data_IF_590872691135
#
_entry.id   IF_590872691135
#
_cell.length_a   1.000
_cell.length_b   1.000
_cell.length_c   1.000
_cell.angle_alpha   90.00
_cell.angle_beta   90.00
_cell.angle_gamma   90.00
#
_symmetry.space_group_name_H-M   'P 1'
#
loop_
_entity.id
_entity.type
_entity.pdbx_description
1 polymer ?
#
# COMPACT_ATOMS: atom_id res chain seq x y z
N UNK A 1 -18.31 7.13 18.20
CA UNK A 1 -17.89 5.88 17.53
C UNK A 1 -16.25 6.16 17.84
N UNK A 2 -15.16 5.02 18.31
CA UNK A 2 -13.94 5.84 18.54
C UNK A 2 -12.96 5.72 17.88
N UNK A 3 -12.39 6.67 17.62
CA UNK A 3 -11.55 6.73 16.54
C UNK A 3 -10.59 6.21 16.79
N UNK A 4 -9.94 5.19 15.30
CA UNK A 4 -8.72 4.42 15.80
C UNK A 4 -7.49 5.03 15.26
N UNK A 5 -5.95 4.44 16.04
CA UNK A 5 -4.50 4.89 16.06
C UNK A 5 -4.16 4.04 15.16
N UNK A 6 -3.16 5.34 14.27
CA UNK A 6 -1.85 4.39 13.43
C UNK A 6 -1.01 3.73 14.20
N UNK A 7 -0.53 3.69 15.19
CA UNK A 7 0.47 3.31 16.22
C UNK A 7 0.02 1.49 16.14
N UNK A 8 -1.12 1.25 15.39
CA UNK A 8 -1.55 -0.40 15.96
C UNK A 8 -2.25 -0.94 14.22
N UNK A 9 -1.04 -0.38 13.32
CA UNK A 9 -1.24 -0.96 11.69
C UNK A 9 -0.36 -1.86 11.55
N UNK A 10 -0.78 -3.09 11.13
CA UNK A 10 0.35 -3.71 10.79
C UNK A 10 0.34 -4.13 9.15
N UNK A 11 1.37 -4.04 8.57
CA UNK A 11 1.68 -4.06 7.28
C UNK A 11 2.43 -5.58 7.11
N UNK A 12 1.76 -6.14 5.79
CA UNK A 12 2.20 -7.45 5.76
C UNK A 12 1.95 -7.41 3.89
N UNK A 13 3.79 -8.01 3.57
CA UNK A 13 3.97 -7.88 2.11
C UNK A 13 4.15 -9.21 1.68
N UNK A 14 3.60 -9.85 0.46
CA UNK A 14 4.40 -10.89 -0.32
C UNK A 14 5.67 -10.68 -1.00
N UNK A 15 6.50 -11.77 -0.86
CA UNK A 15 7.96 -11.51 -1.44
C UNK A 15 8.43 -12.30 -2.36
N UNK A 16 6.86 -13.47 -2.92
CA UNK A 16 6.59 -14.50 -3.15
C UNK A 16 7.28 -15.96 -2.61
N UNK A 17 7.89 -15.85 -1.63
CA UNK A 17 7.63 -16.93 -0.30
C UNK A 17 6.58 -17.03 0.27
N UNK A 18 6.84 -18.29 0.91
CA UNK A 18 5.20 -18.83 1.14
C UNK A 18 4.21 -18.89 2.22
N UNK A 19 4.61 -17.49 2.69
CA UNK A 19 4.38 -16.80 4.53
C UNK A 19 4.43 -15.21 3.74
N UNK A 20 3.84 -14.20 3.96
CA UNK A 20 3.58 -12.98 3.98
C UNK A 20 4.17 -12.12 5.12
N UNK A 21 5.61 -11.57 4.57
CA UNK A 21 6.54 -10.84 5.53
C UNK A 21 5.46 -9.89 6.24
N UNK A 22 5.76 -9.91 8.06
CA UNK A 22 5.34 -8.74 8.43
C UNK A 22 6.62 -7.45 8.68
N UNK A 23 6.12 -6.30 7.72
CA UNK A 23 7.11 -5.51 8.06
C UNK A 23 6.74 -4.21 8.39
N UNK A 24 5.70 -3.99 9.12
CA UNK A 24 5.11 -3.22 10.39
C UNK A 24 6.05 -2.45 11.29
N UNK A 25 7.33 -3.10 11.90
CA UNK A 25 8.16 -2.24 12.83
C UNK A 25 9.16 -1.88 11.84
N UNK A 26 9.04 -1.53 10.44
CA UNK A 26 10.19 -0.39 9.58
C UNK A 26 9.28 0.30 8.77
N UNK A 27 8.17 0.22 8.98
CA UNK A 27 7.12 1.35 8.19
C UNK A 27 6.93 2.52 8.83
N UNK A 28 7.48 3.56 8.40
CA UNK A 28 7.15 5.20 8.60
C UNK A 28 5.71 5.79 8.64
N UNK A 29 5.03 5.71 7.01
CA UNK A 29 4.27 5.72 6.95
C UNK A 29 3.72 4.59 5.59
N UNK A 30 2.09 5.08 5.30
CA UNK A 30 1.64 4.23 4.08
C UNK A 30 0.92 5.02 3.49
N UNK A 31 0.40 5.28 2.37
CA UNK A 31 -0.56 6.08 1.72
C UNK A 31 -1.25 5.39 1.10
N UNK A 32 -2.49 5.30 1.11
CA UNK A 32 -3.38 4.68 0.27
C UNK A 32 -4.91 5.30 -0.62
N UNK A 33 -4.08 6.16 -1.59
CA UNK A 33 -4.88 6.99 -2.34
C UNK A 33 -6.40 6.24 -2.86
N UNK A 34 -7.07 6.59 -3.25
CA UNK A 34 -8.42 6.08 -4.14
C UNK A 34 -8.85 6.87 -5.00
N UNK A 35 -8.08 6.93 -6.08
CA UNK A 35 -8.71 7.91 -6.88
C UNK A 35 -9.52 6.90 -8.76
N UNK A 36 -10.06 8.00 -8.56
CA UNK A 36 -11.20 7.86 -9.92
C UNK A 36 -10.25 8.52 -11.31
N UNK A 37 -10.16 7.61 -12.50
CA UNK A 37 -9.86 8.69 -13.61
C UNK A 37 -11.35 9.81 -14.11
N UNK A 38 -11.33 10.69 -14.45
CA UNK A 38 -12.19 11.26 -15.14
C UNK A 38 -12.38 11.77 -16.76
N UNK A 39 -13.12 10.81 -17.20
CA UNK A 39 -13.62 11.71 -19.05
C UNK A 39 -14.24 12.59 -19.13
N UNK A 40 -13.93 13.54 -19.56
CA UNK A 40 -14.90 14.69 -19.59
C UNK A 40 -15.84 14.24 -21.04
N UNK A 41 -17.10 14.46 -20.64
CA UNK A 41 -18.38 14.36 -21.65
C UNK A 41 -19.06 15.57 -21.52
N UNK A 42 -18.53 16.67 -21.54
CA UNK A 42 -19.44 17.82 -21.66
C UNK A 42 -19.67 18.33 -23.30
N UNK A 43 -21.01 18.12 -23.00
CA UNK A 43 -21.78 18.65 -24.60
C UNK A 43 -21.37 19.96 -24.91
N UNK A 44 -21.59 20.52 -25.74
CA UNK A 44 -21.55 21.80 -26.55
C UNK A 44 -22.46 22.83 -26.24
N UNK A 45 -23.44 22.00 -26.10
CA UNK A 45 -24.97 22.59 -24.90
C UNK A 45 -24.91 22.84 -23.25
N UNK A 46 -23.98 22.32 -22.78
CA UNK A 46 -24.11 22.19 -21.30
C UNK A 46 -23.79 23.11 -20.58
N UNK A 47 -24.29 23.54 -19.78
CA UNK A 47 -24.11 25.04 -19.10
C UNK A 47 -23.09 24.57 -17.68
N UNK A 48 -22.63 23.28 -17.89
CA UNK A 48 -21.28 22.65 -16.55
C UNK A 48 -20.66 21.56 -16.77
N UNK A 49 -19.80 21.31 -16.39
CA UNK A 49 -18.64 20.34 -16.92
C UNK A 49 -19.56 19.33 -16.25
N UNK A 50 -19.04 18.19 -16.73
CA UNK A 50 -19.75 17.15 -16.54
C UNK A 50 -18.93 15.90 -17.03
N UNK A 51 -18.38 15.07 -15.64
CA UNK A 51 -17.24 13.94 -15.92
C UNK A 51 -18.49 12.78 -15.96
N UNK A 52 -17.71 11.23 -16.86
CA UNK A 52 -17.77 10.04 -16.95
C UNK A 52 -16.53 9.53 -15.52
N UNK A 53 -16.80 8.50 -14.36
CA UNK A 53 -15.29 8.27 -13.95
C UNK A 53 -15.06 6.80 -14.75
N UNK A 54 -14.04 6.44 -14.47
CA UNK A 54 -12.99 5.41 -14.73
C UNK A 54 -13.11 4.55 -13.69
N UNK A 55 -12.11 3.91 -14.21
CA UNK A 55 -11.50 2.74 -13.02
C UNK A 55 -10.43 2.91 -11.98
N UNK A 56 -11.39 2.17 -10.13
CA UNK A 56 -10.46 2.85 -9.82
C UNK A 56 -8.91 2.44 -9.78
N UNK A 57 -7.91 3.40 -9.12
CA UNK A 57 -6.53 3.57 -9.27
C UNK A 57 -6.15 3.44 -7.80
N UNK A 58 -5.55 2.61 -7.14
CA UNK A 58 -4.37 2.92 -5.69
C UNK A 58 -3.14 2.84 -6.35
N UNK A 59 -2.48 3.80 -5.96
CA UNK A 59 -1.20 3.96 -5.91
C UNK A 59 -0.59 4.07 -4.95
N UNK A 60 -0.37 2.79 -4.42
CA UNK A 60 0.24 2.72 -2.68
C UNK A 60 1.44 3.75 -2.38
N UNK A 61 1.68 4.46 -1.42
CA UNK A 61 2.91 4.48 -1.29
C UNK A 61 3.25 4.07 0.24
N UNK A 62 4.94 3.72 0.26
CA UNK A 62 5.07 3.15 1.38
C UNK A 62 6.24 3.53 1.75
N UNK A 63 6.86 4.52 2.73
CA UNK A 63 7.80 4.70 3.11
C UNK A 63 7.94 4.05 4.76
N UNK A 64 9.73 3.82 4.68
CA UNK A 64 10.03 3.34 6.09
C UNK A 64 11.28 3.56 6.13
N UNK A 65 12.12 2.87 7.01
CA UNK A 65 13.77 2.75 7.37
C UNK A 65 14.70 1.28 6.74
N UNK A 66 15.21 1.77 6.04
CA UNK A 66 15.74 0.50 5.46
C UNK A 66 16.67 -0.61 7.41
N UNK A 67 15.98 -1.26 6.99
CA UNK A 67 16.33 -2.84 8.12
C UNK A 67 17.68 -3.81 7.43
N UNK A 68 18.92 -3.85 7.51
CA UNK A 68 19.36 -4.92 6.48
C UNK A 68 18.80 -6.37 7.18
N UNK A 69 18.08 -6.31 7.76
CA UNK A 69 18.03 -7.97 8.40
C UNK A 69 16.86 -8.56 7.59
N UNK A 70 17.30 -9.93 7.49
CA UNK A 70 16.01 -11.05 6.20
C UNK A 70 14.83 -10.74 6.82
N UNK A 71 13.63 -10.53 5.54
CA UNK A 71 12.27 -10.49 5.80
C UNK A 71 11.81 -9.31 6.77
N UNK A 72 12.77 -8.16 6.45
CA UNK A 72 12.22 -7.02 6.72
C UNK A 72 12.05 -6.06 5.25
N UNK A 73 11.70 -4.91 5.84
CA UNK A 73 11.07 -3.99 4.68
C UNK A 73 11.99 -3.91 3.30
N UNK A 74 13.01 -3.42 4.05
CA UNK A 74 14.22 -3.31 2.98
C UNK A 74 14.35 -4.73 1.91
N UNK A 75 14.77 -5.34 2.37
CA UNK A 75 14.64 -6.57 2.04
C UNK A 75 13.72 -7.37 1.11
N UNK A 76 12.61 -7.03 1.75
CA UNK A 76 11.36 -7.60 0.57
C UNK A 76 11.00 -6.72 -0.32
N UNK A 77 11.49 -5.39 0.12
CA UNK A 77 11.19 -4.78 -1.31
C UNK A 77 12.48 -5.14 -2.73
N UNK A 78 13.61 -5.22 -2.02
CA UNK A 78 14.62 -5.48 -2.53
C UNK A 78 14.02 -6.69 -3.55
N UNK A 79 13.38 -8.07 -3.02
CA UNK A 79 13.07 -9.06 -3.41
C UNK A 79 11.92 -8.54 -4.85
N UNK A 80 11.00 -7.69 -4.36
CA UNK A 80 9.72 -7.61 -5.60
C UNK A 80 10.00 -6.00 -6.47
N UNK A 81 10.96 -5.59 -6.16
CA UNK A 81 10.81 -3.85 -6.91
C UNK A 81 11.61 -4.75 -8.33
N UNK A 82 11.15 -4.11 -9.47
CA UNK A 82 11.24 -4.35 -10.74
C UNK A 82 10.74 -5.88 -10.99
N UNK A 83 10.18 -6.83 -10.53
CA UNK A 83 9.43 -7.63 -10.89
C UNK A 83 8.16 -7.59 -10.87
N UNK A 84 7.40 -8.33 -12.25
CA UNK A 84 6.50 -8.27 -13.03
C UNK A 84 5.31 -9.13 -12.47
N UNK A 85 5.83 -9.10 -11.21
CA UNK A 85 4.74 -10.40 -10.39
C UNK A 85 3.56 -9.80 -9.57
N UNK A 86 2.47 -10.61 -9.27
CA UNK A 86 1.51 -10.03 -8.15
C UNK A 86 1.90 -10.38 -6.58
N UNK A 87 2.16 -9.39 -6.24
CA UNK A 87 2.36 -9.36 -4.62
C UNK A 87 1.03 -8.75 -3.94
N UNK A 88 0.67 -9.36 -2.62
CA UNK A 88 -0.25 -9.27 -2.05
C UNK A 88 0.29 -7.94 -0.47
N UNK A 89 -0.57 -7.08 -0.55
CA UNK A 89 -0.22 -6.27 0.25
C UNK A 89 -1.58 -5.79 1.69
N UNK A 90 -1.55 -6.08 2.64
CA UNK A 90 -2.01 -6.02 3.55
C UNK A 90 -2.10 -5.03 4.56
N UNK A 91 -3.07 -5.06 4.80
CA UNK A 91 -2.79 -3.27 5.94
C UNK A 91 -4.09 -3.54 7.14
N UNK A 92 -3.89 -4.07 7.83
CA UNK A 92 -4.61 -4.54 9.18
C UNK A 92 -4.76 -2.89 10.44
N UNK A 93 -5.66 -2.40 10.35
CA UNK A 93 -5.69 -1.07 11.54
C UNK A 93 -6.62 -2.00 13.22
N UNK A 94 -5.74 -1.41 13.75
CA UNK A 94 -5.65 -2.34 15.24
C UNK A 94 -6.81 -1.01 15.82
N UNK A 95 -7.76 -1.25 16.71
CA UNK A 95 -8.30 -1.25 18.18
C UNK A 95 -8.11 -0.97 19.04
N UNK A 96 -6.63 -0.16 19.51
CA UNK A 96 -5.89 0.17 20.37
C UNK A 96 -5.05 -1.09 20.84
N UNK A 97 -4.97 -1.94 19.97
CA UNK A 97 -4.46 -3.53 20.18
C UNK A 97 -3.84 -3.75 18.97
N UNK A 98 -2.93 -4.59 18.49
CA UNK A 98 -2.84 -5.25 17.39
C UNK A 98 -3.99 -5.91 17.02
N UNK A 99 -4.15 -5.75 15.72
CA UNK A 99 -5.13 -6.29 14.67
C UNK A 99 -5.63 -7.62 14.99
N UNK A 100 -7.34 -7.64 15.08
CA UNK A 100 -7.69 -8.69 15.36
C UNK A 100 -9.04 -9.15 14.64
N UNK A 101 -9.89 -10.11 14.73
CA UNK A 101 -10.84 -10.39 14.12
C UNK A 101 -12.15 -9.55 13.87
N UNK A 102 -12.28 -8.78 12.78
CA UNK A 102 -13.64 -7.96 12.88
C UNK A 102 -13.05 -6.47 12.81
N UNK A 103 -11.52 -6.44 12.95
CA UNK A 103 -10.94 -5.20 12.87
C UNK A 103 -10.58 -4.87 11.23
N UNK A 104 -10.61 -3.38 11.19
CA UNK A 104 -10.62 -2.60 9.38
C UNK A 104 -9.44 -3.70 8.86
N UNK A 105 -9.22 -3.51 7.24
CA UNK A 105 -8.36 -3.98 6.53
C UNK A 105 -8.71 -3.50 4.87
N UNK A 106 -7.35 -3.56 4.74
CA UNK A 106 -6.79 -3.29 3.69
C UNK A 106 -6.41 -3.96 2.63
N UNK A 107 -6.91 -5.26 1.17
CA UNK A 107 -5.80 -6.36 1.00
C UNK A 107 -6.22 -6.04 -0.81
N UNK A 108 -5.35 -6.20 -1.37
CA UNK A 108 -4.94 -6.15 -2.55
C UNK A 108 -3.50 -7.02 -3.39
N UNK A 109 -3.23 -6.82 -4.97
CA UNK A 109 -2.74 -7.42 -5.65
C UNK A 109 -2.10 -6.78 -6.28
N UNK A 110 -0.34 -5.94 -5.88
CA UNK A 110 0.47 -5.14 -6.59
C UNK A 110 1.71 -5.62 -7.24
N UNK A 111 2.41 -4.85 -7.93
CA UNK A 111 3.55 -4.94 -8.20
C UNK A 111 4.04 -4.02 -7.97
N UNK A 112 5.40 -3.57 -7.77
CA UNK A 112 6.83 -2.69 -7.25
C UNK A 112 7.09 -2.06 -8.11
N UNK A 113 6.61 -1.34 -9.11
CA UNK A 113 7.74 -0.62 -10.56
C UNK A 113 9.02 0.26 -9.75
N UNK A 114 8.66 0.79 -8.70
CA UNK A 114 9.73 1.74 -7.89
C UNK A 114 10.02 1.47 -6.48
N UNK A 115 11.58 1.39 -6.49
CA UNK A 115 12.07 1.55 -4.90
C UNK A 115 12.81 2.76 -4.56
N UNK A 116 13.18 3.85 -3.78
CA UNK A 116 13.91 4.57 -3.95
C UNK A 116 14.96 4.70 -2.30
N UNK A 117 16.32 4.18 -2.40
CA UNK A 117 17.09 4.18 -0.94
C UNK A 117 17.31 5.74 -1.08
N UNK A 118 17.26 6.75 -0.33
CA UNK A 118 18.00 7.46 0.47
C UNK A 118 18.75 7.76 1.53
N UNK A 119 19.27 8.15 2.06
CA UNK A 119 20.26 8.51 2.85
C UNK A 119 21.52 9.92 3.26
N UNK A 120 21.64 10.27 4.46
CA UNK A 120 22.50 11.31 4.67
C UNK A 120 23.33 10.41 5.48
N UNK A 121 24.96 10.73 5.80
CA UNK A 121 26.31 10.05 6.52
C UNK A 121 25.61 10.12 7.78
N UNK A 122 24.61 11.00 8.36
CA UNK A 122 24.15 11.49 9.83
C UNK A 122 23.05 10.79 9.99
N UNK A 123 22.07 10.34 9.22
CA UNK A 123 20.59 10.17 9.26
C UNK A 123 20.58 9.01 9.09
N UNK A 124 19.28 8.13 9.52
CA UNK A 124 18.59 7.04 8.77
C UNK A 124 18.31 6.95 7.33
N UNK A 125 18.81 5.39 7.00
CA UNK A 125 18.55 4.99 5.61
C UNK A 125 16.96 4.91 5.14
N UNK A 126 16.29 5.86 4.33
CA UNK A 126 14.75 5.83 3.97
C UNK A 126 14.78 5.04 2.73
N UNK A 127 13.78 4.08 3.08
CA UNK A 127 13.36 3.48 1.92
C UNK A 127 11.39 4.08 1.40
N UNK A 128 11.54 4.31 -0.11
CA UNK A 128 10.03 4.41 -0.69
C UNK A 128 9.77 3.42 -1.68
N UNK A 129 8.23 2.89 -1.66
CA UNK A 129 8.16 1.73 -2.95
C UNK A 129 6.44 2.86 -3.29
N UNK A 130 6.62 2.72 -4.42
CA UNK A 130 5.47 2.82 -4.76
C UNK A 130 4.92 1.31 -5.51
N UNK A 131 3.60 1.01 -5.11
CA UNK A 131 2.83 -0.15 -5.59
C UNK A 131 1.75 0.22 -6.55
N UNK A 132 1.19 -0.52 -7.19
CA UNK A 132 0.18 -0.35 -8.21
C UNK A 132 -0.36 -1.59 -8.11
N UNK A 133 -1.66 -1.40 -8.43
CA UNK A 133 -2.68 -2.67 -8.90
C UNK A 133 -2.00 -3.02 -9.44
N UNK A 134 -1.72 -4.48 -9.41
CA UNK A 134 -1.77 -5.56 -10.54
C UNK A 134 -2.18 -6.79 -10.02
N UNK A 135 -3.17 -7.30 -10.65
CA UNK A 135 -3.91 -8.32 -10.47
C UNK A 135 -5.79 -8.33 -11.03
N UNK A 136 -6.53 -9.41 -10.67
CA UNK A 136 -7.55 -9.14 -11.27
C UNK A 136 -8.54 -9.12 -10.38
N UNK A 137 -8.01 -8.86 -8.73
CA UNK A 137 -9.32 -8.78 -7.89
C UNK A 137 -9.30 -7.38 -7.48
N UNK A 138 -9.99 -6.01 -7.62
CA UNK A 138 -9.99 -4.87 -6.94
C UNK A 138 -9.34 -4.64 -5.40
N UNK A 139 -8.66 -4.01 -5.32
CA UNK A 139 -8.33 -3.85 -3.79
C UNK A 139 -9.12 -3.13 -3.06
N UNK A 140 -9.58 -3.79 -1.62
CA UNK A 140 -10.61 -3.31 -0.84
C UNK A 140 -10.83 -3.43 0.84
N UNK A 141 -11.33 -2.07 0.95
CA UNK A 141 -11.36 -2.30 2.48
C UNK A 141 -12.28 -3.61 3.22
N UNK A 142 -12.30 -4.56 4.24
CA UNK A 142 -12.86 -5.34 4.62
C UNK A 142 -12.38 -5.80 6.19
N UNK A 143 -12.53 -6.39 7.10
CA UNK A 143 -12.45 -6.99 8.03
C UNK A 143 -11.24 -8.35 8.02
N UNK A 144 -10.30 -7.77 8.95
CA UNK A 144 -9.54 -8.97 9.17
C UNK A 144 -10.34 -10.28 9.58
N UNK A 145 -10.14 -11.50 9.16
CA UNK A 145 -10.55 -12.76 9.04
C UNK A 145 -10.54 -13.55 10.26
#
# INVERSE_FOLDING_TARGET
MAKLAGRWITVTLDDESPAAKDVSSDVDSIDIPMEFDELDITGFSDAVKNSMPGLPGFNVELTGTFNPTADQLGDVLIGIVGDYATHTLTVAVGANAAPAMGDPEFEGEFWCPKMQISASPTGKVVVTASLRVYGTTAPAWGTVA
#
